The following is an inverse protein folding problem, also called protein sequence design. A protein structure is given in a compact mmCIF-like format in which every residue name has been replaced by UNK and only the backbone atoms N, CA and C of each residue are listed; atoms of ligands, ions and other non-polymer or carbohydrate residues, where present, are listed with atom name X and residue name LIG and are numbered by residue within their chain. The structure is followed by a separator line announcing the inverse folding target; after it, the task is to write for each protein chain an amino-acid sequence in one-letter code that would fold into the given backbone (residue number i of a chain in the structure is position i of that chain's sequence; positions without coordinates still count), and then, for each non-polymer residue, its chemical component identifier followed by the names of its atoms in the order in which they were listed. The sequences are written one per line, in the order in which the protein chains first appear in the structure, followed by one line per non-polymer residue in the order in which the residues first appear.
data_IF_863437317502
#
_entry.id   IF_863437317502
#
_cell.length_a   1.000
_cell.length_b   1.000
_cell.length_c   1.000
_cell.angle_alpha   90.00
_cell.angle_beta   90.00
_cell.angle_gamma   90.00
#
_symmetry.space_group_name_H-M   'P 1'
#
loop_
_entity.id
_entity.type
_entity.pdbx_description
1 polymer ?
#
# COMPACT_ATOMS: atom_id res chain seq x y z
N UNK A 1 43.48 -2.91 21.95
CA UNK A 1 42.16 -2.27 20.93
C UNK A 1 40.48 -2.32 22.20
N UNK A 2 40.53 -1.33 23.09
CA UNK A 2 39.16 -1.27 23.86
C UNK A 2 38.28 -1.91 23.56
N UNK A 3 37.78 -2.13 22.38
CA UNK A 3 36.33 -2.26 21.98
C UNK A 3 36.23 -3.60 22.17
N UNK A 4 37.13 -4.93 21.98
CA UNK A 4 36.78 -6.13 22.00
C UNK A 4 37.12 -6.68 23.40
N UNK A 5 37.25 -5.62 24.61
CA UNK A 5 37.46 -6.08 25.98
C UNK A 5 36.27 -5.60 26.37
N UNK A 6 35.33 -4.73 26.17
CA UNK A 6 34.22 -4.32 26.78
C UNK A 6 32.96 -4.95 25.43
N UNK A 7 33.51 -5.65 25.09
CA UNK A 7 32.22 -6.14 23.64
C UNK A 7 30.61 -6.94 23.97
N UNK A 8 30.81 -7.55 26.12
CA UNK A 8 29.63 -7.40 26.91
C UNK A 8 28.78 -6.51 26.73
N UNK A 9 29.28 -4.87 26.99
CA UNK A 9 28.69 -3.94 27.12
C UNK A 9 27.78 -3.58 26.06
N UNK A 10 28.13 -3.65 25.02
CA UNK A 10 27.97 -3.07 23.55
C UNK A 10 26.50 -4.20 22.93
N UNK A 11 26.81 -5.90 23.56
CA UNK A 11 26.47 -6.36 22.84
C UNK A 11 24.74 -6.40 23.92
N UNK A 12 25.11 -5.76 25.82
CA UNK A 12 23.71 -5.66 26.26
C UNK A 12 22.65 -4.40 25.85
N UNK A 13 23.87 -3.06 25.53
CA UNK A 13 23.28 -1.99 25.02
C UNK A 13 22.22 -2.53 23.50
N UNK A 14 22.95 -3.05 22.91
CA UNK A 14 22.39 -3.93 21.61
C UNK A 14 21.29 -4.43 21.46
N UNK A 15 21.04 -5.41 22.83
CA UNK A 15 20.10 -6.22 23.33
C UNK A 15 18.75 -6.00 23.30
N UNK A 16 19.13 -4.59 24.06
CA UNK A 16 18.00 -3.29 24.87
C UNK A 16 17.26 -2.62 23.79
N UNK A 17 17.94 -2.59 22.33
CA UNK A 17 17.49 -1.58 21.36
C UNK A 17 16.72 -2.80 20.84
N UNK A 18 17.75 -3.95 20.29
CA UNK A 18 16.94 -4.79 19.50
C UNK A 18 15.06 -5.58 19.82
N UNK A 19 15.33 -6.12 21.14
CA UNK A 19 14.43 -6.61 21.91
C UNK A 19 13.10 -5.87 22.10
N UNK A 20 13.12 -5.13 22.54
CA UNK A 20 11.81 -3.59 21.91
C UNK A 20 11.02 -3.69 20.27
N UNK A 21 12.56 -3.63 19.56
CA UNK A 21 11.70 -3.75 18.28
C UNK A 21 11.29 -4.60 17.91
N UNK A 22 11.83 -6.09 18.58
CA UNK A 22 10.91 -7.04 17.95
C UNK A 22 10.09 -6.61 18.69
N UNK A 23 9.68 -6.67 20.08
CA UNK A 23 8.29 -6.72 20.53
C UNK A 23 6.80 -6.16 19.73
N UNK A 24 7.84 -4.89 19.24
CA UNK A 24 6.87 -3.63 18.94
C UNK A 24 6.23 -4.25 17.16
N UNK A 25 7.20 -5.06 16.93
CA UNK A 25 6.96 -5.60 15.38
C UNK A 25 5.79 -6.73 15.62
N UNK A 26 5.54 -7.63 16.57
CA UNK A 26 5.38 -8.80 16.81
C UNK A 26 3.37 -8.05 17.29
N UNK A 27 3.87 -7.41 17.85
CA UNK A 27 2.80 -6.57 18.70
C UNK A 27 1.48 -5.66 17.76
N UNK A 28 2.07 -4.83 17.03
CA UNK A 28 1.91 -3.92 16.01
C UNK A 28 1.83 -4.43 14.64
N UNK A 29 2.38 -5.84 14.73
CA UNK A 29 2.14 -6.39 13.02
C UNK A 29 2.85 -5.64 11.81
N UNK A 30 2.88 -6.57 10.51
CA UNK A 30 3.76 -5.64 9.71
C UNK A 30 2.30 -5.27 8.41
N UNK A 31 2.88 -4.23 7.99
CA UNK A 31 1.52 -3.79 7.13
C UNK A 31 2.19 -4.23 5.33
N UNK A 32 1.80 -5.45 5.98
CA UNK A 32 2.42 -6.43 4.54
C UNK A 32 1.67 -5.94 3.37
N UNK A 33 2.05 -5.21 2.39
CA UNK A 33 1.31 -4.79 0.89
C UNK A 33 1.34 -5.88 -0.04
N UNK A 34 0.83 -5.18 -1.39
CA UNK A 34 0.47 -6.44 -1.78
C UNK A 34 1.42 -7.50 -2.38
N UNK A 35 2.57 -7.35 -2.34
CA UNK A 35 3.80 -8.23 -2.89
C UNK A 35 3.86 -9.31 -1.83
N UNK A 36 3.28 -9.41 -0.99
CA UNK A 36 3.13 -10.26 0.14
C UNK A 36 2.00 -10.86 0.36
N UNK A 37 0.53 -10.50 -0.16
CA UNK A 37 -0.45 -10.82 0.16
C UNK A 37 -1.62 -11.35 -1.02
N UNK A 38 -0.58 -10.65 -2.23
CA UNK A 38 -1.22 -10.69 -3.56
C UNK A 38 -2.28 -9.45 -3.74
N UNK A 39 -2.71 -8.88 -4.72
CA UNK A 39 -3.17 -7.99 -5.08
C UNK A 39 -3.66 -7.35 -6.45
N UNK A 40 -4.45 -6.03 -6.61
CA UNK A 40 -4.71 -5.78 -7.88
C UNK A 40 -3.93 -4.47 -8.14
N UNK A 41 -3.49 -3.95 -9.20
CA UNK A 41 -3.19 -2.50 -9.60
C UNK A 41 -3.91 -1.86 -10.73
N UNK A 42 -4.37 -1.24 -10.48
CA UNK A 42 -5.72 -0.49 -11.05
C UNK A 42 -4.96 0.66 -11.72
N UNK A 43 -4.48 0.75 -13.19
CA UNK A 43 -4.02 2.50 -14.02
C UNK A 43 -5.23 2.99 -14.55
N UNK A 44 -5.48 4.25 -14.27
CA UNK A 44 -6.48 5.08 -14.44
C UNK A 44 -5.71 6.17 -14.85
N UNK A 45 -5.70 6.97 -15.85
CA UNK A 45 -5.94 8.14 -16.32
C UNK A 45 -7.07 9.26 -15.75
N UNK A 46 -6.74 10.47 -14.48
CA UNK A 46 -8.18 11.59 -13.83
C UNK A 46 -7.19 12.71 -14.61
N UNK A 47 -8.63 13.85 -14.55
CA UNK A 47 -7.92 15.06 -14.72
C UNK A 47 -6.99 15.68 -13.62
N UNK A 48 -6.03 16.53 -14.37
CA UNK A 48 -4.91 16.77 -14.01
C UNK A 48 -4.86 17.77 -11.95
N UNK A 49 -6.45 18.15 -12.01
CA UNK A 49 -6.85 18.79 -11.29
C UNK A 49 -6.68 18.01 -9.59
N UNK A 50 -7.48 16.58 -9.65
CA UNK A 50 -7.53 15.54 -8.85
C UNK A 50 -6.41 15.45 -7.94
N UNK A 51 -6.79 15.15 -6.76
CA UNK A 51 -5.82 15.10 -5.65
C UNK A 51 -5.96 13.73 -5.51
N UNK A 52 -4.46 13.05 -5.24
CA UNK A 52 -4.62 11.63 -4.44
C UNK A 52 -5.74 11.48 -3.30
N UNK A 53 -5.67 12.23 -2.25
CA UNK A 53 -6.46 12.08 -1.52
C UNK A 53 -7.85 12.13 -1.72
N UNK A 54 -8.63 12.98 -2.94
CA UNK A 54 -10.01 12.90 -3.06
C UNK A 54 -10.05 11.23 -4.01
N UNK A 55 -9.36 10.73 -4.71
CA UNK A 55 -9.03 9.56 -5.35
C UNK A 55 -8.90 8.11 -3.89
N UNK A 56 -8.09 8.32 -3.12
CA UNK A 56 -7.85 8.10 -1.75
C UNK A 56 -9.76 7.58 -1.11
N UNK A 57 -9.90 8.93 -0.74
CA UNK A 57 -11.49 8.53 -0.41
C UNK A 57 -12.38 8.35 -1.07
N UNK A 58 -12.32 8.49 -2.57
CA UNK A 58 -13.63 7.72 -3.09
C UNK A 58 -13.71 6.00 -3.30
N UNK A 59 -11.71 5.49 -2.82
CA UNK A 59 -11.65 3.94 -3.03
C UNK A 59 -11.46 3.41 -1.62
N UNK A 60 -11.37 4.05 -0.92
CA UNK A 60 -11.60 4.11 0.65
C UNK A 60 -12.56 3.65 1.02
N UNK A 61 -14.16 3.55 0.89
CA UNK A 61 -15.46 3.65 1.07
C UNK A 61 -15.57 2.21 0.89
N UNK A 62 -14.98 1.12 0.45
CA UNK A 62 -15.21 0.20 -0.12
C UNK A 62 -14.57 -1.11 0.28
N UNK A 63 -15.21 -2.51 0.31
CA UNK A 63 -14.43 -3.74 0.75
C UNK A 63 -12.76 -4.12 0.31
N UNK A 64 -11.78 -3.22 -0.72
CA UNK A 64 -10.86 -3.53 -0.85
C UNK A 64 -9.56 -3.42 -0.58
N UNK A 65 -9.97 -3.26 1.00
CA UNK A 65 -8.85 -3.15 2.14
C UNK A 65 -8.21 -1.83 2.19
N UNK A 66 -7.05 -1.19 2.19
CA UNK A 66 -6.45 -0.28 2.64
C UNK A 66 -5.98 0.09 1.29
N UNK A 67 -6.50 0.69 0.26
CA UNK A 67 -5.50 1.12 -1.09
C UNK A 67 -5.00 1.80 -1.05
N UNK A 68 -3.85 1.92 -1.53
CA UNK A 68 -2.47 2.73 -1.53
C UNK A 68 -2.89 3.34 -3.02
N UNK A 69 -2.64 4.87 -2.88
CA UNK A 69 -2.89 5.59 -4.33
C UNK A 69 -1.65 6.40 -4.58
N UNK A 70 -0.92 6.44 -5.58
CA UNK A 70 0.03 6.99 -6.23
C UNK A 70 -0.63 7.32 -7.52
N UNK A 71 0.03 9.28 -7.10
CA UNK A 71 -0.27 9.55 -8.77
C UNK A 71 0.93 9.96 -9.25
N UNK A 72 0.72 9.82 -10.75
CA UNK A 72 2.12 10.34 -11.60
C UNK A 72 1.79 11.00 -12.96
N UNK A 73 1.89 12.18 -12.61
CA UNK A 73 1.19 13.35 -13.78
C UNK A 73 -0.72 12.90 -13.36
N UNK A 74 -1.16 12.80 -14.33
CA UNK A 74 -2.53 12.54 -14.88
C UNK A 74 -2.21 11.15 -14.61
N UNK A 75 -2.12 10.40 -14.39
CA UNK A 75 -2.38 9.12 -13.82
C UNK A 75 -1.88 8.85 -12.55
N UNK A 76 -3.01 7.64 -12.04
CA UNK A 76 -3.56 6.92 -11.05
C UNK A 76 -2.55 5.82 -10.88
N UNK A 77 -2.02 5.04 -10.13
CA UNK A 77 -2.28 3.64 -9.68
C UNK A 77 -2.24 3.71 -8.27
N UNK A 78 -3.74 2.31 -8.52
CA UNK A 78 -4.27 1.86 -7.00
C UNK A 78 -4.26 0.67 -6.96
N UNK A 79 -3.34 0.29 -5.53
CA UNK A 79 -3.15 -0.92 -4.92
C UNK A 79 -3.93 -1.24 -4.53
N UNK A 80 -4.70 -2.80 -4.63
CA UNK A 80 -5.95 -2.85 -3.70
C UNK A 80 -5.26 -4.34 -3.30
N UNK A 81 -6.40 -5.13 -1.96
CA UNK A 81 -6.16 -6.38 -2.44
C UNK A 81 -6.90 -7.10 -4.10
N UNK A 82 -6.55 -8.50 -4.15
CA UNK A 82 -6.97 -8.96 -5.02
C UNK A 82 -8.24 -8.77 -5.54
N UNK A 83 -8.62 -8.20 -6.68
CA UNK A 83 -10.01 -8.09 -7.28
C UNK A 83 -10.03 -9.05 -7.98
N UNK A 84 -12.24 -9.24 -7.78
CA UNK A 84 -12.44 -10.29 -8.68
C UNK A 84 -12.70 -9.33 -9.86
N UNK A 85 -13.13 -9.96 -11.11
CA UNK A 85 -13.94 -9.28 -12.27
C UNK A 85 -14.82 -8.55 -12.03
N UNK A 86 -15.61 -8.70 -10.75
CA UNK A 86 -17.64 -7.92 -10.87
C UNK A 86 -16.72 -6.60 -10.10
N UNK A 87 -15.59 -7.17 -8.64
CA UNK A 87 -14.79 -6.03 -7.74
C UNK A 87 -14.83 -4.98 -8.42
N UNK A 88 -13.38 -5.24 -9.44
CA UNK A 88 -12.84 -4.52 -10.82
C UNK A 88 -14.06 -3.94 -11.79
N UNK A 89 -14.84 -3.85 -11.92
CA UNK A 89 -15.88 -3.04 -12.34
C UNK A 89 -16.71 -2.17 -11.26
N UNK A 90 -17.16 -2.63 -10.47
CA UNK A 90 -17.63 -1.74 -9.42
C UNK A 90 -16.70 -0.51 -9.22
N UNK A 91 -15.39 -1.02 -9.17
CA UNK A 91 -14.51 0.14 -8.76
C UNK A 91 -14.10 1.29 -10.08
N UNK A 92 -14.05 0.75 -10.91
CA UNK A 92 -14.26 1.33 -12.12
C UNK A 92 -15.51 2.42 -12.10
N UNK A 93 -17.18 2.03 -11.86
CA UNK A 93 -18.43 2.30 -12.04
C UNK A 93 -18.10 3.25 -11.03
N UNK A 94 -17.46 3.26 -10.07
CA UNK A 94 -17.50 4.21 -8.45
C UNK A 94 -16.56 5.46 -8.46
N UNK A 95 -15.48 5.33 -9.46
CA UNK A 95 -14.18 6.21 -10.29
C UNK A 95 -14.84 7.54 -11.20
N UNK A 96 -15.92 6.36 -12.16
CA UNK A 96 -16.74 7.25 -13.32
C UNK A 96 -17.43 8.05 -12.85
N UNK A 97 -18.33 7.71 -11.74
CA UNK A 97 -19.55 8.40 -11.20
C UNK A 97 -18.75 9.37 -10.37
N UNK A 98 -17.81 9.63 -9.44
CA UNK A 98 -17.53 10.93 -8.98
C UNK A 98 -16.52 11.40 -9.75
N UNK A 99 -15.80 10.97 -10.33
CA UNK A 99 -14.92 11.54 -11.23
C UNK A 99 -15.28 12.04 -12.98
N UNK A 100 -15.70 13.31 -13.86
CA UNK A 100 -15.87 13.33 -14.68
C UNK A 100 -15.10 13.16 -16.08
N UNK A 101 -13.77 12.48 -15.96
CA UNK A 101 -12.95 12.28 -16.70
C UNK A 101 -11.98 11.32 -16.10
N UNK A 102 -12.50 10.08 -16.21
CA UNK A 102 -11.64 8.67 -16.20
C UNK A 102 -11.61 7.66 -17.21
N UNK A 103 -10.21 7.46 -17.59
CA UNK A 103 -9.80 6.98 -18.68
C UNK A 103 -8.87 5.42 -17.87
N UNK A 104 -9.76 4.19 -18.49
CA UNK A 104 -9.13 3.25 -17.89
C UNK A 104 -8.13 3.11 -18.91
N UNK A 105 -6.64 2.55 -17.84
CA UNK A 105 -5.40 2.31 -19.08
C UNK A 105 -5.20 0.57 -18.96
N UNK A 106 -5.31 0.00 -17.35
CA UNK A 106 -5.41 -1.43 -16.89
C UNK A 106 -5.59 -1.67 -15.94
N UNK A 107 -5.56 -2.85 -15.60
CA UNK A 107 -5.77 -3.52 -14.14
C UNK A 107 -4.99 -4.90 -14.38
N UNK A 108 -3.99 -5.24 -13.61
CA UNK A 108 -2.82 -5.68 -13.06
C UNK A 108 -2.93 -6.89 -11.85
N UNK A 109 -3.00 -7.96 -12.21
CA UNK A 109 -3.17 -8.85 -10.66
C UNK A 109 -1.38 -9.18 -10.39
N UNK A 110 -1.24 -8.87 -9.47
CA UNK A 110 0.43 -9.15 -8.77
C UNK A 110 -0.07 -10.72 -7.99
N UNK A 111 0.91 -11.64 -7.97
CA UNK A 111 1.03 -12.74 -7.38
C UNK A 111 1.83 -12.56 -5.89
N UNK A 112 0.93 -13.39 -5.16
CA UNK A 112 1.68 -12.65 -3.77
C UNK A 112 3.14 -14.18 -3.36
N UNK A 113 4.40 -13.38 -3.60
CA UNK A 113 5.44 -13.92 -3.58
C UNK A 113 5.59 -15.05 -2.63
#
# INVERSE_FOLDING_TARGET
MQIIQRRKIYYIISLLLIIPGIISLFMQGLNLGIDYKGGSILHVRISAETSVKEVREAVSGLEFGNPEVQKSNDEFYIRTIELNQEQTKDLIQILTNKFERVEFLSAESVGAV
#
